data_IF_465881161434
#
_entry.id   IF_465881161434
#
_cell.length_a   1.000
_cell.length_b   1.000
_cell.length_c   1.000
_cell.angle_alpha   90.00
_cell.angle_beta   90.00
_cell.angle_gamma   90.00
#
_symmetry.space_group_name_H-M   'P 1'
#
loop_
_entity.id
_entity.type
_entity.pdbx_description
1 polymer ?
#
# COMPACT_ATOMS: atom_id res chain seq x y z
N UNK A 1 -0.99 0.50 -34.54
CA UNK A 1 -0.58 1.22 -33.38
C UNK A 1 0.39 -0.17 -32.84
N UNK A 2 1.08 -0.20 -31.72
CA UNK A 2 1.43 -1.33 -30.76
C UNK A 2 1.31 -0.57 -29.40
N UNK A 3 0.00 -1.30 -28.51
CA UNK A 3 -0.70 -0.96 -27.62
C UNK A 3 0.28 -0.63 -26.22
N UNK A 4 1.51 -1.85 -25.93
CA UNK A 4 2.70 -1.46 -25.22
C UNK A 4 3.34 -0.23 -25.65
N UNK A 5 2.85 0.19 -27.29
CA UNK A 5 4.10 1.80 -27.10
C UNK A 5 3.99 2.76 -26.60
N UNK A 6 2.14 2.61 -27.28
CA UNK A 6 1.09 3.85 -26.88
C UNK A 6 1.70 4.08 -24.99
N UNK A 7 1.30 3.22 -24.68
CA UNK A 7 1.20 3.54 -22.74
C UNK A 7 2.60 3.93 -22.31
N UNK A 8 3.44 3.13 -23.07
CA UNK A 8 4.95 3.39 -22.69
C UNK A 8 4.96 5.29 -23.21
N UNK A 9 4.67 5.55 -24.00
CA UNK A 9 5.02 6.90 -24.50
C UNK A 9 3.82 8.03 -23.49
N UNK A 10 3.00 7.54 -23.31
CA UNK A 10 2.12 8.16 -22.34
C UNK A 10 2.48 8.45 -21.17
N UNK A 11 2.90 6.83 -20.51
CA UNK A 11 3.76 7.27 -19.48
C UNK A 11 5.20 8.04 -19.29
N UNK A 12 6.06 8.16 -20.66
CA UNK A 12 7.31 9.09 -20.82
C UNK A 12 6.77 10.96 -20.10
N UNK A 13 5.46 10.62 -21.71
CA UNK A 13 5.45 12.22 -21.62
C UNK A 13 4.82 12.86 -20.01
N UNK A 14 3.98 12.01 -19.08
CA UNK A 14 3.12 12.45 -18.19
C UNK A 14 4.12 12.21 -16.38
N UNK A 15 5.38 11.22 -16.95
CA UNK A 15 5.78 11.20 -15.69
C UNK A 15 6.19 12.27 -14.83
N UNK A 16 6.15 12.95 -14.97
CA UNK A 16 7.21 14.49 -14.67
C UNK A 16 6.33 15.00 -13.78
N UNK A 17 5.04 15.20 -14.12
CA UNK A 17 3.65 15.61 -14.12
C UNK A 17 3.38 15.08 -12.55
N UNK A 18 2.70 13.24 -12.59
CA UNK A 18 2.68 12.70 -12.15
C UNK A 18 3.57 12.51 -10.33
N UNK A 19 5.08 12.52 -11.01
CA UNK A 19 5.79 13.26 -10.29
C UNK A 19 5.57 14.19 -8.97
N UNK A 20 5.11 15.09 -9.74
CA UNK A 20 4.93 16.67 -8.76
C UNK A 20 3.82 16.86 -8.25
N UNK A 21 2.60 15.85 -8.33
CA UNK A 21 1.82 15.61 -8.06
C UNK A 21 1.14 14.59 -6.84
N UNK A 22 2.25 13.41 -6.85
CA UNK A 22 2.26 12.18 -5.85
C UNK A 22 3.07 13.65 -5.10
N UNK A 23 4.34 13.74 -4.79
CA UNK A 23 5.37 14.52 -4.10
C UNK A 23 4.16 15.68 -3.34
N UNK A 24 2.94 16.26 -4.13
CA UNK A 24 2.34 17.65 -2.60
C UNK A 24 1.54 16.36 -1.93
N UNK A 25 1.07 15.19 -2.83
CA UNK A 25 0.28 14.49 -1.40
C UNK A 25 1.38 13.61 -0.37
N UNK A 26 2.41 12.91 -0.57
CA UNK A 26 3.21 11.93 0.18
C UNK A 26 4.20 13.06 0.76
N UNK A 27 4.58 14.63 0.80
CA UNK A 27 5.78 15.09 0.91
C UNK A 27 6.94 14.82 0.34
N UNK A 28 7.69 14.02 -0.02
CA UNK A 28 8.64 12.94 -0.40
C UNK A 28 8.85 12.83 -1.84
N UNK A 29 9.59 13.07 -2.74
CA UNK A 29 10.04 12.64 -4.09
C UNK A 29 10.27 11.47 -4.13
N UNK A 30 11.14 10.52 -2.96
CA UNK A 30 11.64 9.03 -3.39
C UNK A 30 10.33 8.50 -3.21
N UNK A 31 9.35 8.91 -1.97
CA UNK A 31 8.07 8.16 -2.26
C UNK A 31 7.19 8.21 -3.02
N UNK A 32 7.09 9.39 -3.79
CA UNK A 32 6.59 9.89 -5.01
C UNK A 32 6.99 9.46 -6.42
N UNK A 33 7.88 9.20 -6.68
CA UNK A 33 8.67 8.34 -7.92
C UNK A 33 8.42 6.98 -7.41
N UNK A 34 8.70 5.97 -6.13
CA UNK A 34 8.46 4.97 -6.28
C UNK A 34 6.20 4.61 -6.42
N UNK A 35 5.88 5.49 -6.18
CA UNK A 35 4.27 5.34 -6.36
C UNK A 35 3.47 5.31 -7.82
N UNK A 36 4.56 6.36 -8.13
CA UNK A 36 4.52 6.43 -9.92
C UNK A 36 4.90 5.38 -10.46
N UNK A 37 6.01 4.60 -9.90
CA UNK A 37 6.28 3.60 -11.03
C UNK A 37 5.31 2.15 -10.33
N UNK A 38 5.12 1.96 -9.47
CA UNK A 38 4.26 0.98 -9.34
C UNK A 38 2.79 1.35 -9.56
N UNK A 39 1.95 2.20 -9.86
CA UNK A 39 0.97 2.57 -10.43
C UNK A 39 1.19 2.63 -12.47
N UNK A 40 2.32 2.74 -12.88
CA UNK A 40 2.83 1.90 -14.27
C UNK A 40 2.42 0.61 -14.40
N UNK A 41 3.62 -0.08 -13.60
CA UNK A 41 3.12 -1.28 -13.63
C UNK A 41 1.72 -1.96 -12.96
N UNK A 42 1.03 -1.62 -12.63
CA UNK A 42 -0.68 -1.87 -12.17
C UNK A 42 -1.25 -1.49 -13.23
N UNK A 43 -0.93 0.00 -14.28
CA UNK A 43 -1.50 0.27 -15.43
C UNK A 43 -1.90 -0.57 -16.52
N UNK A 44 0.08 -1.52 -16.25
CA UNK A 44 0.29 -1.99 -17.38
C UNK A 44 -0.65 -3.24 -17.40
N UNK A 45 -0.69 -4.02 -16.23
CA UNK A 45 -1.40 -5.21 -15.86
C UNK A 45 -2.94 -4.89 -16.46
N UNK A 46 -3.16 -3.98 -16.12
CA UNK A 46 -4.59 -3.61 -16.54
C UNK A 46 -4.96 -4.01 -18.12
N UNK A 47 -5.73 -4.58 -18.69
CA UNK A 47 -6.60 -5.05 -20.07
C UNK A 47 -7.26 -3.90 -20.54
N UNK A 48 -6.66 -3.46 -21.80
CA UNK A 48 -7.63 -2.62 -22.56
C UNK A 48 -7.53 -0.95 -22.33
N UNK A 49 -7.03 -0.60 -20.91
CA UNK A 49 -6.94 0.54 -20.71
C UNK A 49 -4.95 1.43 -20.90
N UNK A 50 -5.76 2.46 -21.51
CA UNK A 50 -4.60 3.35 -22.54
C UNK A 50 -4.87 4.61 -22.01
N UNK A 51 -5.90 4.95 -21.21
CA UNK A 51 -6.40 6.11 -20.86
C UNK A 51 -5.20 6.61 -19.76
N UNK A 52 -4.92 7.92 -19.87
CA UNK A 52 -4.17 8.59 -18.73
C UNK A 52 -5.23 8.98 -17.29
N UNK A 53 -6.37 8.94 -17.83
CA UNK A 53 -7.49 9.23 -16.30
C UNK A 53 -7.53 7.71 -15.46
N UNK A 54 -6.93 6.44 -16.08
CA UNK A 54 -6.72 5.17 -15.93
C UNK A 54 -5.71 5.39 -14.61
N UNK A 55 -4.48 6.10 -15.35
CA UNK A 55 -3.18 5.84 -14.65
C UNK A 55 -2.99 6.69 -13.26
N UNK A 56 -3.47 8.11 -13.53
CA UNK A 56 -3.89 8.93 -13.01
C UNK A 56 -4.69 8.68 -11.45
N UNK A 57 -5.78 8.03 -11.94
CA UNK A 57 -6.45 7.33 -11.00
C UNK A 57 -5.92 6.62 -10.13
N UNK A 58 -5.00 5.50 -10.45
CA UNK A 58 -4.07 4.75 -9.64
C UNK A 58 -3.14 5.52 -8.75
N UNK A 59 -2.50 6.23 -9.45
CA UNK A 59 -1.19 7.62 -8.78
C UNK A 59 -2.23 8.15 -7.59
N UNK A 60 -3.12 8.41 -7.83
CA UNK A 60 -3.83 9.49 -6.74
C UNK A 60 -4.30 8.20 -5.55
N UNK A 61 -4.77 6.94 -5.76
CA UNK A 61 -5.10 6.19 -5.11
C UNK A 61 -4.04 5.10 -3.88
N UNK A 62 -3.03 5.53 -4.79
CA UNK A 62 -1.87 4.92 -3.60
C UNK A 62 -1.09 6.14 -2.90
N UNK A 63 -1.00 7.34 -3.36
CA UNK A 63 -0.18 8.84 -2.62
C UNK A 63 -1.12 8.32 -1.58
N UNK A 64 -2.89 8.64 -1.36
CA UNK A 64 -3.81 8.82 -0.19
C UNK A 64 -3.61 7.37 0.41
N UNK A 65 -3.66 6.37 -0.15
CA UNK A 65 -3.14 4.90 0.68
C UNK A 65 -1.72 4.87 1.50
N UNK A 66 -0.81 5.82 1.11
CA UNK A 66 0.60 6.19 1.36
C UNK A 66 0.39 7.22 2.30
N UNK A 67 -0.41 8.34 2.47
CA UNK A 67 -0.47 9.70 3.15
C UNK A 67 -1.73 8.95 4.26
N UNK A 68 -2.29 8.31 4.09
CA UNK A 68 -3.59 7.47 5.11
C UNK A 68 -2.52 6.93 6.14
N UNK A 69 -1.47 6.29 5.82
CA UNK A 69 -0.42 5.22 6.78
C UNK A 69 -0.71 5.65 7.86
N UNK A 70 -0.86 4.99 9.01
CA UNK A 70 -0.83 6.10 10.64
C UNK A 70 0.77 5.85 10.70
N UNK A 71 1.53 6.94 11.19
CA UNK A 71 2.66 6.56 11.93
C UNK A 71 3.06 5.35 12.29
N UNK A 72 3.51 4.38 12.00
CA UNK A 72 4.16 3.06 12.38
C UNK A 72 5.12 3.07 13.77
N UNK A 73 4.77 3.57 15.06
CA UNK A 73 6.07 3.44 15.80
C UNK A 73 6.44 2.22 15.22
N UNK A 74 7.85 2.66 15.47
CA UNK A 74 8.90 1.92 15.42
C UNK A 74 8.84 1.22 16.98
N UNK A 75 8.18 -0.17 16.79
CA UNK A 75 8.05 -0.92 17.52
C UNK A 75 9.38 -1.57 17.92
N UNK A 76 10.43 -1.02 18.62
CA UNK A 76 11.23 -1.78 19.00
C UNK A 76 10.56 -2.67 20.34
N UNK A 77 11.19 -3.99 19.77
CA UNK A 77 10.42 -5.17 20.47
C UNK A 77 9.49 -5.43 21.55
N UNK A 78 8.03 -4.91 20.78
CA UNK A 78 6.78 -5.21 21.79
C UNK A 78 7.03 -6.65 22.60
N UNK A 79 7.28 -6.83 24.19
CA UNK A 79 7.09 -8.26 24.45
C UNK A 79 5.90 -8.92 23.84
N UNK A 80 6.19 -10.23 23.97
CA UNK A 80 4.87 -11.16 23.21
C UNK A 80 3.63 -10.42 23.87
N UNK A 81 2.13 -9.66 23.51
CA UNK A 81 1.36 -9.43 24.18
C UNK A 81 0.51 -10.93 24.76
N UNK A 82 0.45 -11.13 25.99
CA UNK A 82 -0.02 -12.39 26.48
C UNK A 82 -1.59 -12.92 25.51
N UNK A 83 -1.39 -14.19 25.44
CA UNK A 83 -2.91 -14.61 24.48
C UNK A 83 -3.91 -13.79 25.25
N UNK A 84 -4.91 -13.43 24.05
CA UNK A 84 -6.25 -12.55 24.12
C UNK A 84 -7.49 -13.41 25.25
N UNK A 85 -8.07 -12.62 26.40
CA UNK A 85 -8.13 -13.75 27.38
C UNK A 85 -9.06 -15.08 26.86
N UNK A 86 -9.53 -14.99 25.50
CA UNK A 86 -10.65 -16.33 25.29
C UNK A 86 -10.07 -17.59 24.88
N UNK A 87 -8.64 -16.88 24.20
CA UNK A 87 -7.15 -18.52 24.12
C UNK A 87 -6.87 -18.67 25.73
N UNK A 88 -6.56 -17.61 26.74
CA UNK A 88 -6.26 -17.98 28.11
C UNK A 88 -7.43 -19.13 28.54
N UNK A 89 -8.57 -18.73 28.22
CA UNK A 89 -9.97 -19.81 28.92
C UNK A 89 -10.25 -20.83 28.06
N UNK A 90 -9.36 -21.17 26.99
CA UNK A 90 -9.85 -21.99 25.99
C UNK A 90 -8.42 -23.10 26.52
N UNK A 91 -7.50 -22.39 26.40
CA UNK A 91 -5.75 -23.43 27.54
C UNK A 91 -5.91 -23.71 28.31
N UNK A 92 -6.91 -22.96 29.47
CA UNK A 92 -7.19 -24.11 31.02
C UNK A 92 -7.96 -25.00 30.75
N UNK A 93 -8.89 -25.00 29.84
CA UNK A 93 -10.31 -26.06 29.25
C UNK A 93 -9.39 -27.37 28.18
N UNK A 94 -7.99 -27.00 27.90
CA UNK A 94 -7.36 -28.25 27.16
C UNK A 94 -5.94 -28.61 28.26
N UNK A 95 -5.66 -28.35 29.11
CA UNK A 95 -4.65 -28.05 30.13
C UNK A 95 -5.26 -28.89 31.58
N UNK A 96 -6.66 -29.42 31.68
CA UNK A 96 -7.53 -29.40 33.12
C UNK A 96 -6.83 -29.52 34.24
N UNK A 97 -6.61 -27.85 34.11
CA UNK A 97 -6.41 -27.76 35.93
C UNK A 97 -7.52 -26.83 36.19
N UNK A 98 -8.39 -27.26 36.83
CA UNK A 98 -9.57 -27.18 38.31
C UNK A 98 -9.04 -26.29 38.75
N UNK A 99 -9.69 -24.84 38.87
CA UNK A 99 -9.35 -23.99 40.40
C UNK A 99 -9.99 -24.42 41.54
N UNK A 100 -8.86 -24.88 42.39
CA UNK A 100 -9.48 -25.52 43.72
C UNK A 100 -9.86 -24.42 44.36
N UNK A 101 -10.76 -24.55 44.86
CA UNK A 101 -11.80 -23.36 46.05
C UNK A 101 -11.14 -23.57 47.09
#
# INVERSE_FOLDING_TARGET
MNPCAQKLDLYLTQRAALINYATSVVGCRNQAERLVQEAWLRFGAQAGETRLSGLLRIVRNLAHAQARRPLRPVVVAQRPQPAPRWMQRLAGALLGLAPAV
#
